data_IF_077436254800
#
_entry.id   IF_077436254800
#
_cell.length_a   1.000
_cell.length_b   1.000
_cell.length_c   1.000
_cell.angle_alpha   90.00
_cell.angle_beta   90.00
_cell.angle_gamma   90.00
#
_symmetry.space_group_name_H-M   'P 1'
#
loop_
_entity.id
_entity.type
_entity.pdbx_description
1 polymer ?
#
# COMPACT_ATOMS: atom_id res chain seq x y z
N UNK A 1 3.72 15.25 -16.55
CA UNK A 1 3.95 15.21 -15.16
C UNK A 1 5.15 15.35 -14.63
N UNK A 2 4.79 16.20 -13.02
CA UNK A 2 6.40 16.49 -13.13
C UNK A 2 6.57 15.57 -11.32
N UNK A 3 7.16 14.86 -11.28
CA UNK A 3 7.23 14.06 -10.17
C UNK A 3 8.63 13.96 -9.60
N UNK A 4 9.35 13.76 -8.24
CA UNK A 4 9.77 12.78 -8.11
C UNK A 4 9.55 11.54 -7.39
N UNK A 5 9.93 10.48 -7.20
CA UNK A 5 9.49 8.80 -6.94
C UNK A 5 10.63 8.41 -6.79
N UNK A 6 10.58 7.43 -5.37
CA UNK A 6 11.13 6.03 -5.20
C UNK A 6 10.50 5.12 -4.96
N UNK A 7 11.08 4.13 -4.50
CA UNK A 7 10.49 2.80 -3.74
C UNK A 7 11.46 2.12 -2.90
N UNK A 8 10.95 1.32 -2.16
CA UNK A 8 12.32 0.74 -1.13
C UNK A 8 11.18 -0.89 -0.45
N UNK A 9 12.09 -1.60 -0.78
CA UNK A 9 11.44 -2.75 0.00
C UNK A 9 12.63 -3.89 0.88
N UNK A 10 12.61 -3.87 2.36
CA UNK A 10 13.91 -4.17 3.10
C UNK A 10 12.60 -5.45 3.81
N UNK A 11 14.20 -6.54 3.83
CA UNK A 11 13.54 -8.13 4.60
C UNK A 11 12.98 -8.15 5.88
N UNK A 12 13.07 -6.77 6.72
CA UNK A 12 13.16 -6.86 7.82
C UNK A 12 14.22 -8.30 8.77
N UNK A 13 13.17 -9.05 9.72
CA UNK A 13 14.10 -9.71 10.67
C UNK A 13 13.17 -11.24 9.81
N UNK A 14 12.61 -11.17 8.88
CA UNK A 14 11.78 -12.10 8.53
C UNK A 14 13.11 -12.90 7.28
N UNK A 15 12.61 -14.57 7.45
CA UNK A 15 13.73 -15.20 6.17
C UNK A 15 13.19 -15.16 4.90
N UNK A 16 11.74 -15.03 4.24
CA UNK A 16 11.66 -14.35 2.91
C UNK A 16 10.71 -12.69 3.26
N UNK A 17 11.36 -12.17 1.74
CA UNK A 17 10.21 -11.11 1.67
C UNK A 17 9.08 -11.86 0.49
N UNK A 18 7.99 -11.96 1.10
CA UNK A 18 6.57 -11.17 0.62
C UNK A 18 6.04 -10.42 -0.06
N UNK A 19 6.23 -9.42 0.41
CA UNK A 19 6.26 -7.79 0.04
C UNK A 19 6.62 -7.73 -1.74
N UNK A 20 5.63 -6.98 -2.41
CA UNK A 20 6.02 -6.78 -3.62
C UNK A 20 5.90 -5.59 -4.06
N UNK A 21 7.23 -4.20 -4.32
CA UNK A 21 6.27 -2.57 -4.90
C UNK A 21 6.70 -2.61 -5.88
N UNK A 22 6.04 -1.19 -6.33
CA UNK A 22 6.49 -0.93 -7.98
C UNK A 22 5.82 0.70 -7.75
N UNK A 23 6.84 1.62 -8.75
CA UNK A 23 5.87 2.55 -9.23
C UNK A 23 6.49 2.97 -10.53
N UNK A 24 5.28 2.81 -11.60
CA UNK A 24 5.11 2.80 -12.93
C UNK A 24 5.19 3.92 -13.45
N UNK A 25 5.88 5.14 -14.15
CA UNK A 25 5.71 6.29 -14.32
C UNK A 25 5.73 6.32 -16.11
N UNK A 26 4.17 6.96 -16.64
CA UNK A 26 4.51 7.16 -18.13
C UNK A 26 4.68 8.56 -17.92
N UNK A 27 4.53 9.04 -19.80
CA UNK A 27 4.42 10.63 -19.39
C UNK A 27 3.16 11.84 -18.70
N UNK A 28 2.19 10.67 -18.76
CA UNK A 28 0.63 11.56 -18.55
C UNK A 28 0.49 11.02 -16.90
N UNK A 29 0.76 10.23 -16.08
CA UNK A 29 0.55 9.07 -14.96
C UNK A 29 1.54 8.88 -14.29
N UNK A 30 0.85 8.37 -13.18
CA UNK A 30 2.26 7.36 -12.23
C UNK A 30 1.03 6.72 -11.38
N UNK A 31 1.90 5.58 -11.22
CA UNK A 31 0.98 4.50 -10.43
C UNK A 31 2.04 3.83 -9.92
N UNK A 32 1.94 3.89 -8.35
CA UNK A 32 2.12 3.18 -6.87
C UNK A 32 1.62 1.88 -6.47
N UNK A 33 2.24 0.96 -6.33
CA UNK A 33 1.54 -0.13 -5.75
C UNK A 33 2.24 -1.04 -4.29
N UNK A 34 1.85 -0.83 -3.73
CA UNK A 34 2.11 -1.88 -2.68
C UNK A 34 1.23 -2.91 -1.63
N UNK A 35 2.24 -4.48 -2.45
CA UNK A 35 1.38 -5.78 -1.83
C UNK A 35 1.86 -6.44 -1.06
N UNK A 36 1.09 -7.09 -0.38
CA UNK A 36 1.96 -7.40 1.65
C UNK A 36 1.50 -8.78 1.01
N UNK A 37 1.89 -9.91 0.67
CA UNK A 37 1.40 -11.47 0.61
C UNK A 37 1.48 -11.94 2.24
N UNK A 38 0.34 -12.83 2.06
CA UNK A 38 0.39 -13.15 3.42
C UNK A 38 -0.36 -14.91 3.14
N UNK A 39 0.25 -15.74 3.54
CA UNK A 39 0.21 -17.29 3.45
C UNK A 39 1.71 -18.09 3.91
N UNK A 40 1.38 -19.32 4.33
CA UNK A 40 2.43 -19.99 4.63
C UNK A 40 3.37 -19.76 3.60
N UNK A 41 4.62 -19.94 4.14
CA UNK A 41 6.19 -19.73 3.03
C UNK A 41 6.49 -18.91 2.00
N UNK A 42 6.35 -19.48 0.81
CA UNK A 42 6.55 -18.76 -0.64
C UNK A 42 4.86 -18.82 -1.15
N UNK A 43 4.11 -18.96 -0.55
CA UNK A 43 2.86 -19.00 -1.41
C UNK A 43 2.21 -17.16 -1.16
N UNK A 44 2.68 -16.40 0.03
CA UNK A 44 2.49 -14.90 0.16
C UNK A 44 3.23 -14.55 -0.75
N UNK A 45 4.79 -14.97 -1.43
CA UNK A 45 5.27 -14.00 -2.23
C UNK A 45 4.65 -14.15 -3.63
N UNK A 46 4.33 -15.13 -4.11
CA UNK A 46 3.51 -15.91 -5.16
C UNK A 46 2.36 -14.88 -5.49
N UNK A 47 1.68 -14.64 -4.09
CA UNK A 47 0.18 -13.74 -4.17
C UNK A 47 0.73 -12.54 -4.42
N UNK A 48 2.13 -11.97 -3.96
CA UNK A 48 1.88 -10.69 -4.24
C UNK A 48 2.75 -10.23 -5.40
N UNK A 49 3.54 -11.25 -5.81
CA UNK A 49 3.96 -11.19 -7.59
C UNK A 49 2.88 -11.29 -8.49
N UNK A 50 1.45 -12.36 -8.16
CA UNK A 50 0.80 -12.14 -9.46
C UNK A 50 0.11 -11.35 -9.07
N UNK A 51 -0.41 -10.36 -8.04
CA UNK A 51 -1.35 -8.99 -8.23
C UNK A 51 -0.36 -8.11 -8.71
N UNK A 52 0.51 -7.45 -8.24
CA UNK A 52 1.57 -6.31 -8.52
C UNK A 52 1.95 -6.81 -9.77
N UNK A 53 1.87 -8.22 -10.91
CA UNK A 53 1.86 -7.87 -12.23
C UNK A 53 0.66 -7.92 -13.12
N UNK A 54 -0.32 -8.16 -12.13
CA UNK A 54 -1.74 -8.34 -12.92
C UNK A 54 -1.89 -6.48 -13.18
N UNK A 55 -1.73 -5.61 -11.55
CA UNK A 55 -1.71 -4.02 -11.52
C UNK A 55 -0.84 -3.19 -12.34
N UNK A 56 0.46 -3.79 -12.76
CA UNK A 56 1.56 -2.82 -13.43
C UNK A 56 1.19 -3.14 -15.28
N UNK A 57 0.93 -4.74 -15.16
CA UNK A 57 0.38 -4.81 -16.82
C UNK A 57 -0.82 -3.99 -17.34
N UNK A 58 -1.69 -4.12 -16.49
CA UNK A 58 -2.85 -2.68 -16.90
C UNK A 58 -2.72 -1.91 -16.56
N UNK A 59 -1.84 -0.89 -16.01
CA UNK A 59 -1.30 0.24 -15.81
C UNK A 59 -0.27 0.78 -17.19
N UNK A 60 0.07 -0.73 -17.72
CA UNK A 60 0.80 -0.10 -19.05
C UNK A 60 0.04 -0.41 -20.56
N UNK A 61 -0.80 -1.18 -20.28
CA UNK A 61 -1.91 -1.26 -21.13
C UNK A 61 -3.45 -0.46 -21.50
N UNK A 62 -3.44 0.20 -20.43
CA UNK A 62 -4.15 1.42 -20.75
C UNK A 62 -3.77 2.36 -21.15
N UNK A 63 -4.56 3.34 -22.26
CA UNK A 63 -4.32 4.72 -22.69
C UNK A 63 -4.39 5.36 -21.50
N UNK A 64 -3.35 6.57 -21.50
CA UNK A 64 -3.23 7.53 -20.86
C UNK A 64 -3.35 8.71 -21.52
N UNK A 65 -3.69 10.21 -20.82
CA UNK A 65 -4.25 9.98 -19.09
C UNK A 65 -5.42 8.93 -19.03
N UNK A 66 -5.35 8.07 -18.05
CA UNK A 66 -6.64 6.92 -17.99
C UNK A 66 -7.90 8.01 -17.64
N UNK A 67 -9.19 7.58 -18.64
CA UNK A 67 -10.14 8.93 -18.48
C UNK A 67 -11.08 8.24 -17.37
N UNK A 68 -11.19 6.61 -16.86
CA UNK A 68 -12.03 6.43 -15.82
C UNK A 68 -11.13 6.15 -14.68
N UNK A 69 -10.50 6.61 -13.83
CA UNK A 69 -9.47 6.17 -12.57
C UNK A 69 -9.76 5.24 -11.64
N UNK A 70 -11.30 5.80 -11.08
CA UNK A 70 -11.78 4.69 -10.11
C UNK A 70 -12.33 3.26 -10.37
N UNK A 71 -12.71 3.19 -11.94
CA UNK A 71 -12.87 2.33 -12.48
C UNK A 71 -11.39 1.35 -13.00
N UNK A 72 -10.98 2.21 -13.29
CA UNK A 72 -9.57 1.37 -13.92
C UNK A 72 -9.36 0.77 -12.74
N UNK A 73 -8.55 1.44 -11.14
CA UNK A 73 -8.18 0.77 -10.17
C UNK A 73 -9.64 -0.21 -9.79
N UNK A 74 -10.78 0.07 -9.48
CA UNK A 74 -11.73 -1.12 -9.26
C UNK A 74 -11.80 -2.76 -10.43
N UNK A 75 -11.50 -2.27 -11.53
CA UNK A 75 -11.50 -3.47 -12.38
C UNK A 75 -10.09 -4.27 -12.25
N UNK A 76 -8.35 -3.48 -12.38
CA UNK A 76 -7.37 -4.08 -12.15
C UNK A 76 -7.35 -4.71 -10.58
N UNK A 77 -8.16 -4.25 -9.60
CA UNK A 77 -8.31 -4.91 -8.37
C UNK A 77 -8.76 -6.41 -8.26
N UNK A 78 -10.21 -5.89 -8.60
CA UNK A 78 -10.68 -7.48 -9.41
C UNK A 78 -9.93 -8.18 -9.84
N UNK A 79 -9.54 -8.19 -11.05
CA UNK A 79 -8.36 -8.89 -11.81
C UNK A 79 -7.40 -9.40 -11.26
N UNK A 80 -6.45 -8.73 -10.35
CA UNK A 80 -5.54 -8.80 -9.84
C UNK A 80 -5.73 -10.49 -8.42
N UNK A 81 -7.64 -10.11 -7.70
CA UNK A 81 -8.00 -10.75 -7.17
C UNK A 81 -8.04 -11.85 -7.65
N UNK A 82 -8.75 -12.29 -8.84
CA UNK A 82 -8.96 -13.66 -9.85
C UNK A 82 -7.60 -14.24 -9.79
N UNK A 83 -6.89 -13.67 -10.47
CA UNK A 83 -5.52 -14.17 -10.19
C UNK A 83 -4.55 -14.96 -9.45
N UNK A 84 -4.84 -13.98 -8.02
CA UNK A 84 -4.26 -14.50 -7.04
C UNK A 84 -5.42 -15.43 -6.18
N UNK A 85 -7.09 -15.68 -6.48
CA UNK A 85 -7.44 -16.93 -6.18
C UNK A 85 -7.34 -18.16 -6.86
N UNK A 86 -7.03 -18.01 -8.65
CA UNK A 86 -6.40 -19.25 -9.17
C UNK A 86 -5.41 -19.86 -8.55
N UNK A 87 -4.70 -19.47 -8.02
CA UNK A 87 -3.11 -20.17 -7.32
C UNK A 87 -3.86 -21.38 -5.89
N UNK A 88 -4.56 -20.39 -5.17
CA UNK A 88 -5.24 -21.68 -4.42
C UNK A 88 -6.43 -22.70 -4.90
N UNK A 89 -6.82 -22.77 -5.58
CA UNK A 89 -7.98 -23.33 -6.23
C UNK A 89 -8.47 -24.91 -5.34
N UNK A 90 -7.11 -25.18 -5.86
CA UNK A 90 -7.01 -26.75 -5.37
C UNK A 90 -6.62 -26.84 -3.67
N UNK A 91 -6.43 -25.47 -3.43
CA UNK A 91 -5.96 -25.96 -1.76
C UNK A 91 -7.31 -25.72 -0.69
N UNK A 92 -6.96 -26.15 0.36
CA UNK A 92 -8.09 -25.99 1.42
C UNK A 92 -8.14 -24.45 1.68
N UNK A 93 -8.85 -23.46 2.32
CA UNK A 93 -9.41 -22.31 2.36
C UNK A 93 -7.74 -21.96 3.44
N UNK A 94 -7.81 -22.21 4.19
CA UNK A 94 -6.56 -21.84 5.55
C UNK A 94 -4.78 -22.14 4.51
N UNK A 95 -4.96 -22.32 3.37
CA UNK A 95 -3.69 -22.57 2.85
C UNK A 95 -3.62 -21.67 1.75
N UNK A 96 -4.86 -20.90 1.24
CA UNK A 96 -4.70 -20.67 0.09
C UNK A 96 -4.24 -19.27 0.20
N UNK A 97 -3.40 -18.71 -0.76
CA UNK A 97 -2.52 -17.61 -0.90
C UNK A 97 -3.34 -16.61 -0.72
N UNK A 98 -2.97 -15.19 -0.15
CA UNK A 98 -3.50 -13.85 -0.30
C UNK A 98 -2.74 -13.02 0.04
N UNK A 99 -2.65 -11.86 -0.24
CA UNK A 99 -2.22 -10.06 -0.03
C UNK A 99 -3.30 -9.28 -0.07
N UNK A 100 -2.57 -8.23 1.00
CA UNK A 100 -2.76 -7.28 1.07
C UNK A 100 -2.69 -6.16 -0.26
N UNK A 101 -3.29 -5.26 -0.44
CA UNK A 101 -2.63 -4.71 -1.34
C UNK A 101 -3.28 -2.61 -1.48
N UNK A 102 -2.68 -1.36 -1.71
CA UNK A 102 -2.35 -0.68 -1.31
C UNK A 102 -2.06 0.01 -2.90
N UNK A 103 -2.70 0.91 -3.64
CA UNK A 103 -2.40 1.58 -5.27
C UNK A 103 -2.95 2.77 -5.28
N UNK A 104 -2.31 3.78 -5.41
CA UNK A 104 -2.62 5.21 -5.51
C UNK A 104 -1.58 5.52 -7.30
N UNK A 105 -2.59 5.87 -8.36
CA UNK A 105 -3.01 6.31 -9.57
C UNK A 105 -2.54 8.24 -9.14
N UNK A 106 -1.68 8.64 -9.67
CA UNK A 106 -1.29 10.02 -10.18
C UNK A 106 -1.99 10.91 -11.19
N UNK A 107 -2.19 11.16 -11.75
CA UNK A 107 -2.22 11.72 -12.84
C UNK A 107 -3.53 13.20 -12.77
N UNK A 108 -2.77 14.29 -14.21
CA UNK A 108 -3.77 15.59 -14.16
C UNK A 108 -3.89 16.78 -12.68
N UNK A 109 -2.77 16.45 -12.09
CA UNK A 109 -2.92 17.36 -10.70
C UNK A 109 -3.61 16.73 -9.79
N UNK A 110 -4.62 15.15 -9.71
CA UNK A 110 -5.02 14.41 -8.62
C UNK A 110 -4.56 13.29 -8.49
N UNK A 111 -4.93 12.33 -7.35
CA UNK A 111 -4.17 11.21 -6.58
C UNK A 111 -5.86 10.71 -7.00
N UNK A 112 -5.62 9.74 -6.86
CA UNK A 112 -6.39 8.45 -6.98
C UNK A 112 -6.36 7.21 -6.80
N UNK A 113 -7.01 6.34 -5.26
CA UNK A 113 -6.25 5.21 -4.49
C UNK A 113 -7.33 4.38 -4.50
N UNK A 114 -6.46 2.81 -4.22
CA UNK A 114 -7.63 2.21 -3.91
C UNK A 114 -7.08 1.43 -2.65
N UNK A 115 -7.58 0.82 -1.98
CA UNK A 115 -7.09 -0.50 -1.44
C UNK A 115 -7.66 -1.52 -0.64
N UNK A 116 -7.43 -2.76 -0.53
CA UNK A 116 -7.99 -4.48 -0.05
C UNK A 116 -6.77 -4.86 1.55
N UNK A 117 -7.09 -4.83 2.68
CA UNK A 117 -6.68 -5.14 3.87
C UNK A 117 -5.96 -3.83 4.81
N UNK A 118 -4.64 -3.56 5.01
CA UNK A 118 -4.01 -2.91 6.12
C UNK A 118 -2.78 -2.61 5.50
N UNK A 119 -2.24 -2.71 4.32
CA UNK A 119 -1.47 -1.80 3.67
C UNK A 119 -2.53 -0.12 3.29
N UNK A 120 -1.39 0.55 3.70
CA UNK A 120 -1.70 1.76 3.94
C UNK A 120 -1.25 3.20 2.27
N UNK A 121 -2.41 3.78 2.29
CA UNK A 121 -1.85 5.04 1.21
C UNK A 121 -1.92 6.45 2.13
N UNK A 122 -1.37 7.29 2.24
CA UNK A 122 -1.17 8.40 2.55
C UNK A 122 -1.05 9.54 1.91
N UNK A 123 -1.24 10.98 2.26
CA UNK A 123 -1.36 12.05 1.55
C UNK A 123 -0.53 13.03 2.40
N UNK A 124 0.30 13.17 2.33
CA UNK A 124 1.07 14.08 3.52
C UNK A 124 1.25 15.21 2.74
N UNK A 125 0.92 16.44 3.05
CA UNK A 125 0.82 18.07 3.10
C UNK A 125 1.21 18.99 3.94
N UNK A 126 2.02 19.91 3.78
CA UNK A 126 2.93 20.53 4.86
C UNK A 126 3.67 19.92 6.25
N UNK A 127 3.86 18.64 6.33
CA UNK A 127 4.48 17.61 7.05
C UNK A 127 3.13 17.42 7.90
N UNK A 128 1.94 17.61 7.64
CA UNK A 128 1.06 16.59 8.22
C UNK A 128 0.57 15.43 7.43
N UNK A 129 0.21 14.70 8.27
CA UNK A 129 -1.08 13.56 7.01
C UNK A 129 -2.37 14.52 6.75
N UNK A 130 -2.60 14.58 5.62
CA UNK A 130 -3.84 15.17 5.57
C UNK A 130 -4.79 14.18 5.23
N UNK A 131 -4.71 13.16 4.64
CA UNK A 131 -5.78 11.86 4.31
C UNK A 131 -4.57 10.89 4.85
N UNK A 132 -5.44 9.70 4.84
CA UNK A 132 -4.74 8.30 5.17
C UNK A 132 -6.25 7.22 4.75
N UNK A 133 -5.64 6.27 4.36
CA UNK A 133 -6.74 5.45 4.38
C UNK A 133 -6.90 4.59 5.71
N UNK A 134 -8.18 3.48 5.99
CA UNK A 134 -8.56 3.07 7.00
C UNK A 134 -7.97 1.68 6.78
N UNK A 135 -8.02 0.66 7.52
CA UNK A 135 -7.47 -0.28 7.28
C UNK A 135 -8.53 -1.59 7.22
N UNK A 136 -8.85 -2.34 6.34
CA UNK A 136 -10.07 -3.24 6.71
C UNK A 136 -9.57 -4.51 7.70
N UNK A 137 -9.08 -4.18 9.06
CA UNK A 137 -8.68 -5.17 10.46
C UNK A 137 -10.02 -5.06 11.13
N UNK A 138 -9.56 -5.53 11.61
CA UNK A 138 -10.59 -6.06 13.01
C UNK A 138 -10.37 -5.14 14.25
N UNK A 139 -9.40 -4.50 14.65
CA UNK A 139 -8.77 -3.76 15.29
C UNK A 139 -9.70 -2.55 14.73
N UNK A 140 -9.07 -2.53 13.70
CA UNK A 140 -9.98 -0.19 13.00
C UNK A 140 -11.74 -0.83 13.29
N UNK A 141 -12.03 -1.95 12.70
CA UNK A 141 -13.45 -2.12 13.15
C UNK A 141 -13.73 -2.07 14.74
N UNK A 142 -13.59 -2.49 15.04
CA UNK A 142 -13.77 -2.22 16.88
C UNK A 142 -13.03 -0.39 17.47
N UNK A 143 -12.30 0.01 16.76
CA UNK A 143 -11.68 1.31 17.22
C UNK A 143 -12.99 2.31 16.66
N UNK A 144 -13.77 1.67 15.49
CA UNK A 144 -15.17 2.71 15.04
C UNK A 144 -16.23 2.58 15.54
N UNK A 145 -16.49 1.38 15.79
CA UNK A 145 -17.65 0.83 17.16
C UNK A 145 -17.10 1.44 18.36
N UNK A 146 -16.14 2.23 18.55
CA UNK A 146 -15.98 3.00 19.68
C UNK A 146 -16.09 1.43 20.87
N UNK A 147 -16.03 0.44 20.59
CA UNK A 147 -15.20 -0.75 21.67
C UNK A 147 -13.86 -1.00 22.38
N UNK A 148 -13.23 -0.38 22.03
CA UNK A 148 -11.72 -0.19 22.19
C UNK A 148 -11.25 0.88 21.80
N UNK A 149 -10.24 1.81 22.38
CA UNK A 149 -9.07 2.64 22.45
C UNK A 149 -8.11 2.82 21.56
N UNK A 150 -7.62 3.47 21.57
CA UNK A 150 -6.59 3.79 20.43
C UNK A 150 -5.19 2.66 21.25
N UNK A 151 -5.26 2.99 22.83
CA UNK A 151 -4.10 2.44 22.96
C UNK A 151 -4.57 0.92 23.62
N UNK A 152 -5.35 0.39 23.65
CA UNK A 152 -5.89 -0.62 23.52
C UNK A 152 -5.52 -1.92 21.98
N UNK A 153 -6.09 -0.89 21.24
CA UNK A 153 -5.89 -1.59 19.56
C UNK A 153 -4.09 -2.07 19.83
N UNK A 154 -3.37 -1.62 20.18
CA UNK A 154 -1.76 -1.37 20.26
C UNK A 154 -1.57 -2.73 20.30
N UNK A 155 -2.34 -3.27 21.35
CA UNK A 155 -1.92 -4.53 22.20
C UNK A 155 -3.13 -5.30 22.15
N UNK A 156 -3.72 -5.53 21.52
CA UNK A 156 -4.80 -6.05 21.20
C UNK A 156 -4.48 -7.67 20.46
N UNK A 157 -4.58 -9.11 20.57
CA UNK A 157 -4.41 -9.95 20.47
C UNK A 157 -4.75 -10.02 18.86
N UNK A 158 -5.83 -9.38 18.07
CA UNK A 158 -6.01 -9.27 17.19
C UNK A 158 -5.26 -8.24 16.06
N UNK A 159 -4.47 -7.43 16.47
CA UNK A 159 -4.25 -6.54 15.60
C UNK A 159 -3.70 -6.65 14.47
N UNK A 160 -3.31 -7.90 13.94
CA UNK A 160 -2.90 -8.57 12.61
C UNK A 160 -3.90 -9.21 12.05
N UNK A 161 -5.12 -8.71 12.31
CA UNK A 161 -6.17 -9.71 11.58
C UNK A 161 -6.77 -9.16 10.74
N UNK A 162 -6.80 -9.45 9.15
CA UNK A 162 -6.98 -8.70 8.39
C UNK A 162 -7.97 -9.05 8.00
N UNK A 163 -9.11 -8.30 7.61
CA UNK A 163 -10.38 -9.05 7.45
C UNK A 163 -10.98 -9.35 5.79
N UNK A 164 -10.50 -8.66 5.21
CA UNK A 164 -10.69 -8.43 3.71
C UNK A 164 -8.91 -8.69 3.23
N UNK A 165 -9.11 -9.50 1.84
CA UNK A 165 -7.42 -9.48 1.01
C UNK A 165 -8.11 -10.04 -0.02
N UNK A 166 -6.65 -9.79 -1.25
CA UNK A 166 -7.38 -10.49 -2.24
C UNK A 166 -6.45 -11.93 -2.11
N UNK A 167 -7.15 -13.11 -3.07
CA UNK A 167 -7.50 -14.25 -2.58
C UNK A 167 -7.95 -14.98 -1.82
N UNK A 168 -7.77 -16.07 -1.61
CA UNK A 168 -8.49 -16.66 -0.41
C UNK A 168 -9.39 -17.15 -0.89
N UNK A 169 -10.64 -16.39 -1.03
CA UNK A 169 -11.88 -16.89 -1.09
C UNK A 169 -12.34 -16.14 -2.51
N UNK A 170 -13.39 -16.87 -3.62
CA UNK A 170 -13.93 -16.79 -4.99
C UNK A 170 -14.49 -14.82 -5.09
N UNK A 171 -14.47 -14.77 -4.16
CA UNK A 171 -15.64 -13.84 -3.74
C UNK A 171 -14.86 -12.27 -4.14
N UNK A 172 -15.31 -11.20 -4.99
CA UNK A 172 -14.48 -10.33 -4.84
C UNK A 172 -14.61 -9.43 -3.30
N UNK A 173 -13.93 -9.11 -2.61
CA UNK A 173 -13.65 -8.97 -1.34
C UNK A 173 -13.82 -7.02 -1.26
N UNK A 174 -14.57 -6.71 0.09
CA UNK A 174 -14.55 -5.69 -0.15
C UNK A 174 -13.44 -4.43 -0.36
N UNK A 175 -13.51 -3.67 -0.71
CA UNK A 175 -12.36 -2.50 -1.53
C UNK A 175 -13.11 -1.31 -0.83
N UNK A 176 -12.23 -0.73 -0.65
CA UNK A 176 -12.30 0.84 0.13
C UNK A 176 -11.68 1.59 -1.80
N UNK A 177 -12.53 2.48 -1.98
CA UNK A 177 -11.79 3.70 -2.94
C UNK A 177 -12.04 4.66 -2.31
N UNK A 178 -10.86 5.80 -2.51
CA UNK A 178 -10.80 7.19 -2.54
C UNK A 178 -11.13 7.74 -3.52
N UNK A 179 -11.52 9.39 -2.84
CA UNK A 179 -12.44 10.08 -3.90
C UNK A 179 -11.12 10.82 -4.40
N UNK A 180 -11.27 11.17 -5.84
CA UNK A 180 -10.13 12.57 -6.48
C UNK A 180 -9.97 13.64 -5.42
N UNK A 181 -8.40 13.36 -5.03
CA UNK A 181 -7.93 14.24 -4.74
C UNK A 181 -7.03 15.21 -4.90
N UNK A 182 -7.31 16.58 -5.16
CA UNK A 182 -6.41 17.51 -5.72
C UNK A 182 -5.58 17.75 -5.37
N UNK A 183 -4.41 17.67 -5.72
CA UNK A 183 -2.56 18.02 -5.47
C UNK A 183 -1.88 19.21 -5.58
N UNK A 184 -1.55 19.54 -4.24
CA UNK A 184 -0.86 20.76 -3.83
C UNK A 184 0.72 20.92 -4.53
N UNK A 185 1.46 21.61 -4.72
CA UNK A 185 3.04 21.30 -4.86
C UNK A 185 3.54 20.90 -3.47
N UNK A 186 4.15 20.01 -3.84
CA UNK A 186 4.92 19.50 -2.64
C UNK A 186 4.16 18.50 -1.99
N UNK A 187 3.06 17.78 -2.00
CA UNK A 187 2.53 16.91 -1.68
C UNK A 187 2.86 15.62 -1.69
N UNK A 188 3.05 15.05 -0.99
CA UNK A 188 3.65 13.50 -0.58
C UNK A 188 2.54 12.43 -1.01
N UNK A 189 2.81 11.53 -1.66
CA UNK A 189 2.18 10.44 -1.97
C UNK A 189 2.48 9.24 -1.55
N UNK A 190 2.78 8.41 -0.06
CA UNK A 190 2.96 7.43 -0.05
C UNK A 190 2.06 5.59 0.34
N UNK A 191 2.83 4.99 -0.14
CA UNK A 191 2.00 3.98 -0.38
C UNK A 191 3.09 2.83 0.40
N UNK A 192 2.63 1.78 1.11
CA UNK A 192 3.28 1.42 2.35
C UNK A 192 2.81 -0.11 2.80
N UNK A 193 3.29 -0.79 3.10
CA UNK A 193 3.25 -2.67 3.84
C UNK A 193 3.02 -2.00 5.12
N UNK A 194 2.22 -3.02 6.45
CA UNK A 194 2.17 -2.88 7.56
C UNK A 194 3.84 -2.61 8.48
N UNK A 195 4.93 -3.33 8.15
CA UNK A 195 6.00 -3.20 7.91
C UNK A 195 6.51 -1.22 8.24
N UNK A 196 6.15 -0.89 7.30
CA UNK A 196 6.60 0.64 7.35
C UNK A 196 5.86 1.29 8.32
N UNK A 197 4.10 1.14 9.27
CA UNK A 197 3.49 1.67 10.07
C UNK A 197 3.35 1.15 11.17
N UNK A 198 3.46 0.01 11.06
CA UNK A 198 3.45 -1.00 12.72
C UNK A 198 4.46 -0.20 13.75
N UNK A 199 5.76 0.07 12.88
CA UNK A 199 6.84 0.16 14.07
C UNK A 199 6.83 2.22 13.84
N UNK A 200 5.73 2.90 13.52
CA UNK A 200 5.86 4.34 13.54
C UNK A 200 4.36 5.24 13.76
N UNK A 201 4.61 6.24 14.31
CA UNK A 201 3.32 6.92 14.48
C UNK A 201 3.24 7.63 13.03
N UNK A 202 1.80 8.19 13.13
CA UNK A 202 1.67 9.05 11.64
C UNK A 202 2.34 10.29 11.88
N UNK A 203 3.17 11.13 12.79
CA UNK A 203 3.40 12.38 13.47
C UNK A 203 4.87 11.95 12.71
N UNK A 204 5.89 10.82 12.84
CA UNK A 204 7.01 9.91 12.15
C UNK A 204 6.70 10.20 10.84
N UNK A 205 5.75 9.49 10.12
CA UNK A 205 5.92 9.03 8.95
C UNK A 205 5.80 10.72 8.42
N UNK A 206 4.66 11.48 9.11
CA UNK A 206 4.46 13.04 8.17
C UNK A 206 5.56 14.04 7.97
N UNK A 207 6.41 13.63 8.92
CA UNK A 207 7.84 14.30 9.11
C UNK A 207 8.81 14.01 8.47
N UNK A 208 9.32 13.07 7.65
CA UNK A 208 9.44 12.11 7.09
C UNK A 208 10.35 12.70 5.97
N UNK A 209 9.41 14.07 5.07
CA UNK A 209 10.17 14.16 3.88
C UNK A 209 9.73 15.78 4.21
N UNK A 210 11.15 15.98 4.42
CA UNK A 210 11.13 17.64 4.40
C UNK A 210 11.40 18.33 3.45
N UNK A 211 10.94 19.47 2.83
CA UNK A 211 11.31 20.31 1.38
C UNK A 211 12.83 20.23 1.79
N UNK A 212 13.76 20.02 0.49
CA UNK A 212 14.91 20.29 0.24
C UNK A 212 16.31 19.89 1.19
N UNK A 213 16.42 18.99 1.63
CA UNK A 213 17.39 18.33 2.76
C UNK A 213 18.01 17.35 1.45
N UNK A 214 17.36 15.86 1.46
CA UNK A 214 18.03 14.85 0.79
C UNK A 214 17.18 14.26 -0.59
N UNK A 215 17.96 13.39 -1.64
CA UNK A 215 17.20 12.44 -2.41
C UNK A 215 15.82 11.90 -1.36
N UNK A 216 14.39 12.15 -2.16
CA UNK A 216 13.73 11.70 -1.80
C UNK A 216 13.64 9.91 -1.70
N UNK A 217 14.57 9.28 -2.49
CA UNK A 217 14.94 7.68 -1.85
C UNK A 217 15.88 7.75 -0.86
N UNK A 218 16.50 8.47 -0.15
CA UNK A 218 17.35 8.25 0.90
C UNK A 218 16.16 8.43 2.38
N UNK A 219 15.52 9.73 1.66
CA UNK A 219 14.29 9.76 2.78
C UNK A 219 13.63 8.69 3.12
N UNK A 220 12.90 8.07 2.12
CA UNK A 220 12.18 6.76 2.24
C UNK A 220 13.14 5.65 2.79
N UNK A 221 14.22 5.45 2.37
CA UNK A 221 15.11 4.68 2.70
C UNK A 221 15.34 4.95 4.26
N UNK A 222 15.87 6.07 5.10
CA UNK A 222 15.76 6.43 6.38
C UNK A 222 14.32 5.78 7.22
N UNK A 223 13.39 6.28 6.44
CA UNK A 223 12.27 5.89 7.16
C UNK A 223 11.76 4.12 7.41
N UNK A 224 12.40 3.60 5.90
CA UNK A 224 12.37 2.01 6.56
C UNK A 224 12.60 1.72 7.58
N UNK A 225 13.83 1.94 7.17
CA UNK A 225 15.03 1.67 8.66
C UNK A 225 15.51 1.97 9.85
N UNK A 226 14.38 3.12 9.66
CA UNK A 226 13.83 3.56 10.90
C UNK A 226 12.71 2.44 11.60
N UNK A 227 11.88 2.52 10.93
CA UNK A 227 10.40 1.07 10.80
C UNK A 227 11.32 -0.11 11.81
N UNK A 228 12.00 -0.98 10.97
CA UNK A 228 12.64 -1.63 10.73
C UNK A 228 13.33 -1.81 12.43
N UNK A 229 14.36 -0.88 12.96
CA UNK A 229 15.33 -0.56 13.96
C UNK A 229 13.88 -0.02 15.20
N UNK A 230 13.00 0.62 15.21
CA UNK A 230 11.98 0.31 16.08
C UNK A 230 11.47 -0.88 16.69
N UNK A 231 11.07 -1.95 15.87
CA UNK A 231 10.14 -2.95 15.84
C UNK A 231 11.43 -3.96 16.24
N UNK A 232 12.85 -3.75 15.77
CA UNK A 232 13.97 -5.09 15.98
C UNK A 232 13.28 -6.03 15.25
N UNK A 233 13.34 -7.14 16.38
CA UNK A 233 13.40 -8.69 15.92
C UNK A 233 12.28 -9.32 15.70
N UNK A 234 11.28 -8.36 16.10
CA UNK A 234 9.38 -8.78 15.37
C UNK A 234 9.61 -8.51 14.17
N UNK A 235 10.43 -7.32 13.46
CA UNK A 235 10.23 -6.48 12.45
C UNK A 235 9.64 -7.33 10.99
N UNK A 236 8.91 -6.80 10.52
CA UNK A 236 7.86 -7.98 9.17
C UNK A 236 8.88 -7.10 8.26
N UNK A 237 8.61 -8.14 6.81
CA UNK A 237 8.66 -7.03 5.73
C UNK A 237 8.56 -5.94 5.44
N UNK A 238 9.25 -4.81 4.80
CA UNK A 238 8.97 -3.56 4.82
C UNK A 238 8.93 -2.44 3.58
N UNK A 239 7.80 -2.62 3.14
CA UNK A 239 7.87 -1.73 1.56
C UNK A 239 7.07 -0.91 1.71
N UNK A 240 7.46 -0.07 0.83
CA UNK A 240 7.05 1.61 0.40
C UNK A 240 7.29 2.10 -1.12
N UNK A 241 6.15 2.76 -1.14
CA UNK A 241 6.45 3.48 -2.59
C UNK A 241 5.89 5.03 -2.33
N UNK A 242 6.69 5.79 -3.29
CA UNK A 242 6.67 7.53 -2.47
C UNK A 242 6.42 8.07 -3.84
N UNK A 243 5.65 9.52 -4.24
CA UNK A 243 5.90 10.83 -5.16
C UNK A 243 5.94 11.67 -4.69
N UNK A 244 6.75 12.70 -4.61
CA UNK A 244 6.48 14.00 -4.38
C UNK A 244 6.18 14.87 -6.06
N UNK A 245 4.88 15.30 -5.48
CA UNK A 245 4.42 15.54 -6.46
C UNK A 245 4.39 17.65 -6.53
N UNK A 246 5.58 17.90 -7.75
CA UNK A 246 6.26 18.64 -8.09
C UNK A 246 5.10 20.22 -9.05
N UNK A 247 4.09 19.68 -9.50
CA UNK A 247 3.06 20.61 -10.66
C UNK A 247 2.77 19.49 -11.91
N UNK A 248 1.96 20.17 -12.68
CA UNK A 248 1.76 19.89 -13.72
C UNK A 248 3.00 20.63 -15.29
N UNK A 249 3.62 19.56 -15.97
CA UNK A 249 4.57 20.07 -17.26
C UNK A 249 3.66 21.40 -17.35
#
# INVERSE_FOLDING_TARGET
LRIEYAEVSLLGCRTDNQDRVSVAVSEHSALLVVIDGMGGHSDGARAAETAIKVLVEAFWHTPQPILDPLGFLHLSLGRAHEEVAKLGTNLPLELRPRATCAVCLVQNGSAFWAHIGDSRVYLLRRGKVFKRTRDHSHVEFLLREGVITADQALTHPMRNFVECCLGGEPFLPEMSLGLREPLEANDILLVCSDGLWGGLEDADISTAFPLARAPLRDELLRLAERSVSVVGAGSDNTSAAVVRWIGNA
#
